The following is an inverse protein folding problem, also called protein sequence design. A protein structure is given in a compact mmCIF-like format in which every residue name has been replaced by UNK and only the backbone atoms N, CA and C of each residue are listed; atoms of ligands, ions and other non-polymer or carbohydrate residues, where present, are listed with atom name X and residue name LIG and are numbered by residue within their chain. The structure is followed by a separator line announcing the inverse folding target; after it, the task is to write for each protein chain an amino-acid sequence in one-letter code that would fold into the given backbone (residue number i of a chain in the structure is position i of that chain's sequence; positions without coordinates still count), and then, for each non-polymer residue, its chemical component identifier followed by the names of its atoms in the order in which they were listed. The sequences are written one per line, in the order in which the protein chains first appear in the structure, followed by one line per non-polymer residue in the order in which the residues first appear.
data_IF_502998242599
#
_entry.id   IF_502998242599
#
_cell.length_a   1.000
_cell.length_b   1.000
_cell.length_c   1.000
_cell.angle_alpha   90.00
_cell.angle_beta   90.00
_cell.angle_gamma   90.00
#
_symmetry.space_group_name_H-M   'P 1'
#
loop_
_entity.id
_entity.type
_entity.pdbx_description
1 polymer ?
#
# COMPACT_ATOMS: atom_id res chain seq x y z
N UNK A 1 -5.24 5.26 -5.84
CA UNK A 1 -4.85 3.91 -5.25
C UNK A 1 -4.43 2.81 -6.87
N UNK A 2 -2.79 2.91 -6.69
CA UNK A 2 -2.32 1.77 -7.56
C UNK A 2 -2.49 0.48 -7.56
N UNK A 3 -2.83 -0.65 -7.77
CA UNK A 3 -3.07 -2.25 -7.57
C UNK A 3 -1.54 -2.32 -8.51
N UNK A 4 -0.40 -3.44 -7.90
CA UNK A 4 0.44 -3.77 -8.67
C UNK A 4 0.88 -5.17 -8.29
N UNK A 5 0.49 -6.03 -8.67
CA UNK A 5 0.52 -7.32 -8.79
C UNK A 5 2.35 -7.73 -8.77
N UNK A 6 2.81 -7.15 -9.30
CA UNK A 6 4.25 -7.19 -9.71
C UNK A 6 5.23 -6.55 -8.53
N UNK A 7 4.52 -5.45 -7.69
CA UNK A 7 5.62 -4.58 -6.81
C UNK A 7 5.71 -5.77 -5.39
N UNK A 8 6.94 -5.81 -4.97
CA UNK A 8 7.13 -6.47 -3.76
C UNK A 8 6.76 -5.52 -2.39
N UNK A 9 6.66 -4.49 -2.43
CA UNK A 9 5.95 -3.03 -1.63
C UNK A 9 5.10 -2.97 -1.94
N UNK A 10 4.37 -2.75 -0.51
CA UNK A 10 3.46 -1.65 -0.24
C UNK A 10 4.08 -0.33 -0.26
N UNK A 11 3.58 0.59 -0.66
CA UNK A 11 3.98 2.18 -0.95
C UNK A 11 2.76 3.13 -0.16
N UNK A 12 3.32 4.09 0.27
CA UNK A 12 2.47 5.37 0.91
C UNK A 12 3.13 6.22 1.24
N UNK A 13 2.75 7.20 0.07
CA UNK A 13 3.58 8.38 -0.48
C UNK A 13 3.63 9.76 0.70
N UNK A 14 4.78 10.23 0.92
CA UNK A 14 4.50 10.85 2.45
C UNK A 14 3.57 11.76 2.89
N UNK A 15 3.03 12.46 1.26
CA UNK A 15 2.01 13.53 1.06
C UNK A 15 0.77 13.11 1.83
N UNK A 16 0.56 11.81 1.42
CA UNK A 16 -0.75 10.96 1.98
C UNK A 16 -0.94 10.90 3.25
N UNK A 17 0.89 9.97 3.90
CA UNK A 17 0.85 10.14 5.41
C UNK A 17 0.86 11.36 6.20
N UNK A 18 0.69 12.83 5.59
CA UNK A 18 0.68 14.19 6.34
C UNK A 18 -0.47 14.10 6.10
N UNK A 19 -1.38 13.93 4.84
CA UNK A 19 -2.84 14.26 4.69
C UNK A 19 -3.97 12.84 6.42
N UNK A 20 -3.10 11.92 6.18
CA UNK A 20 -3.77 11.27 7.30
C UNK A 20 -3.28 12.03 8.49
N UNK A 21 -2.76 12.82 8.30
CA UNK A 21 -2.08 13.31 10.19
C UNK A 21 -1.40 12.45 11.08
N UNK A 22 -0.67 11.44 10.43
CA UNK A 22 -0.46 10.38 11.49
C UNK A 22 0.89 10.69 12.06
N UNK A 23 1.06 10.68 13.18
CA UNK A 23 2.35 10.77 14.18
C UNK A 23 3.43 10.33 13.54
N UNK A 24 4.74 11.02 13.09
CA UNK A 24 5.76 10.56 12.45
C UNK A 24 6.59 9.58 13.34
N UNK A 25 6.40 9.96 14.60
CA UNK A 25 6.53 8.93 15.40
C UNK A 25 6.24 7.26 15.38
N UNK A 26 4.89 6.75 14.55
CA UNK A 26 4.69 5.59 14.34
C UNK A 26 5.61 4.94 12.76
N UNK A 27 6.53 6.21 12.16
CA UNK A 27 7.35 5.65 10.96
C UNK A 27 9.03 5.15 11.78
N UNK A 28 8.86 3.65 11.51
CA UNK A 28 10.48 2.93 12.15
C UNK A 28 11.09 3.07 10.86
N UNK A 29 12.58 3.36 11.30
CA UNK A 29 13.42 3.23 10.73
C UNK A 29 13.53 2.46 9.51
N UNK A 30 13.25 2.59 8.27
CA UNK A 30 13.55 1.55 7.38
C UNK A 30 14.70 2.41 5.99
N UNK A 31 16.28 1.35 6.01
CA UNK A 31 17.16 1.88 5.58
C UNK A 31 17.01 0.60 4.19
N UNK A 32 16.10 1.13 3.13
CA UNK A 32 16.12 0.01 1.91
C UNK A 32 15.78 0.94 0.91
N UNK A 33 16.53 0.77 -0.08
CA UNK A 33 16.28 1.65 -0.96
C UNK A 33 15.53 0.46 -1.93
N UNK A 34 14.17 1.30 -2.72
CA UNK A 34 13.50 0.65 -3.66
C UNK A 34 14.19 0.96 -4.86
N UNK A 35 13.91 -0.04 -5.91
CA UNK A 35 14.61 -0.09 -7.07
C UNK A 35 13.63 -1.19 -7.96
N UNK A 36 13.22 -0.52 -9.21
CA UNK A 36 12.02 -1.09 -9.69
C UNK A 36 10.92 -0.50 -10.22
N UNK A 37 10.62 0.89 -9.33
CA UNK A 37 9.49 1.70 -9.86
C UNK A 37 9.44 2.64 -10.96
N UNK A 38 10.70 3.23 -11.11
CA UNK A 38 11.09 4.55 -12.20
C UNK A 38 13.02 4.50 -13.00
N UNK A 39 13.44 2.84 -12.71
CA UNK A 39 14.68 2.97 -12.85
C UNK A 39 15.70 4.13 -12.10
N UNK A 40 15.21 5.08 -11.64
CA UNK A 40 15.50 5.67 -10.20
C UNK A 40 15.59 4.85 -8.80
N UNK A 41 16.66 5.38 -8.11
CA UNK A 41 16.71 4.94 -6.60
C UNK A 41 16.16 5.72 -5.54
N UNK A 42 15.00 5.14 -5.51
CA UNK A 42 13.58 5.78 -4.19
C UNK A 42 14.46 5.03 -2.72
N UNK A 43 14.55 6.62 -2.33
CA UNK A 43 14.99 6.42 -0.47
C UNK A 43 13.54 5.88 0.36
N UNK A 44 13.21 4.98 1.41
CA UNK A 44 12.05 4.91 2.03
C UNK A 44 12.72 5.88 2.91
N UNK A 45 11.84 6.38 3.50
CA UNK A 45 11.64 7.14 4.64
C UNK A 45 11.62 6.50 5.48
N UNK A 46 10.93 5.80 5.86
CA UNK A 46 10.82 4.40 6.76
C UNK A 46 9.49 3.57 6.33
N UNK A 47 9.28 3.01 7.65
CA UNK A 47 7.92 1.82 7.58
C UNK A 47 7.00 2.12 8.48
N UNK A 48 5.69 2.04 7.85
CA UNK A 48 4.65 2.00 9.18
C UNK A 48 3.38 0.98 9.31
N UNK A 49 2.74 0.54 10.05
CA UNK A 49 1.56 -0.33 10.06
C UNK A 49 0.37 0.45 10.37
N UNK A 50 -0.43 0.34 9.58
CA UNK A 50 -1.39 0.37 9.62
C UNK A 50 -2.61 -0.18 9.54
N UNK A 51 -3.78 -0.23 10.12
CA UNK A 51 -5.45 -0.78 9.69
C UNK A 51 -5.67 -0.76 8.72
N UNK A 52 -5.58 -1.21 7.72
CA UNK A 52 -6.16 -0.77 6.06
C UNK A 52 -7.18 -1.84 6.18
N UNK A 53 -8.55 -0.84 5.63
CA UNK A 53 -9.86 -1.26 5.69
C UNK A 53 -10.25 -1.22 4.20
N UNK A 54 -10.53 -2.77 2.97
CA UNK A 54 -10.76 -3.02 2.27
C UNK A 54 -12.52 -3.40 2.32
N UNK A 55 -13.01 -3.16 1.00
CA UNK A 55 -14.35 -3.83 0.74
C UNK A 55 -15.13 -2.79 0.22
N UNK A 56 -16.91 -3.15 0.50
CA UNK A 56 -17.60 -2.18 -0.02
C UNK A 56 -18.52 -1.77 1.24
N UNK A 57 -19.58 -0.93 1.09
CA UNK A 57 -20.31 -0.51 2.28
C UNK A 57 -20.70 -1.35 3.18
N UNK A 58 -21.19 -2.56 2.82
CA UNK A 58 -21.58 -3.99 3.80
C UNK A 58 -20.98 -4.90 3.94
N UNK A 59 -19.66 -4.77 3.20
CA UNK A 59 -18.86 -6.13 3.19
C UNK A 59 -17.28 -5.91 3.62
N UNK A 60 -16.65 -5.31 4.38
CA UNK A 60 -15.39 -5.12 4.51
C UNK A 60 -14.55 -5.93 5.30
N UNK A 61 -13.34 -6.19 4.88
CA UNK A 61 -11.89 -6.87 5.89
C UNK A 61 -11.21 -5.84 5.81
N UNK A 62 -10.72 -6.01 7.77
CA UNK A 62 -10.06 -5.50 7.96
C UNK A 62 -8.42 -6.03 8.54
N UNK A 63 -7.28 -5.24 7.56
CA UNK A 63 -5.90 -6.24 7.94
C UNK A 63 -4.98 -5.13 8.34
N UNK A 64 -3.73 -5.40 8.71
CA UNK A 64 -2.88 -4.90 9.33
C UNK A 64 -1.97 -4.91 8.53
N UNK A 65 -1.66 -4.07 7.82
CA UNK A 65 -0.48 -4.08 6.68
C UNK A 65 0.14 -3.01 7.33
N UNK A 66 1.83 -3.35 6.41
CA UNK A 66 2.90 -2.75 6.35
C UNK A 66 3.19 -1.72 5.19
N UNK A 67 3.39 -0.05 5.40
CA UNK A 67 3.55 0.71 4.40
C UNK A 67 5.01 1.15 4.22
N UNK A 68 5.50 1.19 3.45
CA UNK A 68 7.18 1.53 3.06
C UNK A 68 6.44 3.06 2.68
N UNK A 69 7.12 4.17 3.48
CA UNK A 69 6.65 5.46 3.22
C UNK A 69 7.75 6.34 2.43
N UNK A 70 7.77 6.66 1.23
CA UNK A 70 8.53 7.47 0.37
C UNK A 70 7.73 8.80 0.07
N UNK A 71 9.11 9.27 -0.33
CA UNK A 71 9.00 11.12 -0.71
C UNK A 71 9.41 11.00 -2.30
N UNK A 72 8.51 11.53 -3.12
CA UNK A 72 8.33 11.34 -4.61
C UNK A 72 7.49 12.46 -5.05
N UNK A 73 7.53 13.63 -5.37
CA UNK A 73 6.89 14.21 -5.32
C UNK A 73 5.84 14.19 -6.88
N UNK A 74 6.09 13.83 -7.78
CA UNK A 74 5.44 13.35 -9.04
C UNK A 74 4.82 12.10 -8.48
N UNK A 75 4.14 11.70 -7.76
CA UNK A 75 3.15 10.79 -7.52
C UNK A 75 1.88 11.48 -7.86
N UNK A 76 1.20 10.62 -8.81
CA UNK A 76 -0.20 10.65 -9.05
C UNK A 76 -0.50 10.30 -8.09
N UNK A 77 -0.39 9.27 -7.32
CA UNK A 77 -1.51 8.09 -6.57
C UNK A 77 -0.55 8.50 -5.14
N UNK A 78 -1.88 8.50 -4.07
CA UNK A 78 -1.63 8.45 -3.08
C UNK A 78 -1.23 7.27 -2.26
N UNK A 79 -1.20 5.94 -3.06
CA UNK A 79 -0.79 4.61 -2.15
C UNK A 79 -0.94 3.67 -3.20
N UNK A 80 0.64 2.62 -2.98
CA UNK A 80 0.56 1.33 -4.22
C UNK A 80 0.15 0.40 -3.19
N UNK A 81 -0.60 -0.51 -3.84
CA UNK A 81 -1.00 -2.11 -2.79
C UNK A 81 -0.07 -3.12 -3.90
N UNK A 82 0.87 -3.51 -3.17
CA UNK A 82 2.02 -4.71 -3.90
C UNK A 82 1.24 -6.27 -3.86
N UNK A 83 2.37 -7.05 -4.00
CA UNK A 83 1.83 -8.26 -4.26
C UNK A 83 1.63 -8.37 -2.73
N UNK A 84 2.43 -8.27 -1.21
CA UNK A 84 2.23 -8.60 0.13
C UNK A 84 0.96 -8.05 0.44
N UNK A 85 0.44 -7.24 0.17
CA UNK A 85 -1.02 -7.30 1.11
C UNK A 85 -2.26 -7.84 0.33
N UNK A 86 -1.85 -8.08 -1.51
CA UNK A 86 -2.60 -8.61 -2.27
C UNK A 86 -2.83 -9.90 -1.64
N UNK A 87 -1.56 -10.95 -1.53
CA UNK A 87 -1.42 -12.31 -0.81
C UNK A 87 -2.13 -12.00 0.64
N UNK A 88 -1.99 -10.88 1.45
CA UNK A 88 -2.74 -11.35 2.56
C UNK A 88 -4.05 -11.42 2.48
N UNK A 89 -4.76 -10.33 1.44
CA UNK A 89 -5.86 -10.13 1.48
C UNK A 89 -6.92 -12.18 0.95
N UNK A 90 -5.66 -12.80 0.37
CA UNK A 90 -6.02 -13.94 -0.94
C UNK A 90 -6.59 -13.21 -2.22
N UNK A 91 -6.10 -12.03 -2.63
CA UNK A 91 -6.70 -11.56 -3.49
C UNK A 91 -6.46 -11.57 -4.96
N UNK A 92 -7.57 -11.94 -5.92
CA UNK A 92 -7.63 -11.60 -7.23
C UNK A 92 -7.83 -10.36 -8.14
N UNK A 93 -6.87 -10.15 -8.90
CA UNK A 93 -7.27 -8.88 -9.49
C UNK A 93 -7.53 -9.44 -10.68
N UNK A 94 -8.61 -8.53 -11.15
CA UNK A 94 -9.34 -9.09 -12.70
C UNK A 94 -8.85 -7.60 -12.98
N UNK A 95 -8.18 -7.43 -14.21
CA UNK A 95 -7.56 -6.55 -15.17
C UNK A 95 -8.07 -5.46 -15.61
N UNK A 96 -9.16 -6.66 -16.74
CA UNK A 96 -10.22 -6.44 -17.55
C UNK A 96 -11.42 -6.25 -16.97
N UNK A 97 -11.53 -6.24 -15.61
CA UNK A 97 -12.86 -5.68 -14.67
C UNK A 97 -12.54 -4.07 -14.10
N UNK A 98 -11.49 -4.10 -13.72
CA UNK A 98 -10.60 -2.86 -12.79
C UNK A 98 -11.48 -3.65 -11.68
N UNK A 99 -11.21 -4.65 -11.12
CA UNK A 99 -11.76 -5.01 -9.66
C UNK A 99 -10.80 -6.09 -8.96
N UNK A 100 -10.61 -5.76 -7.79
CA UNK A 100 -10.09 -6.62 -7.00
C UNK A 100 -11.35 -8.00 -6.22
N UNK A 101 -10.91 -9.32 -6.10
CA UNK A 101 -11.87 -9.50 -5.50
C UNK A 101 -10.71 -10.38 -4.54
N UNK A 102 -12.09 -10.48 -3.05
CA UNK A 102 -11.00 -11.36 -2.12
C UNK A 102 -12.40 -11.96 -1.32
N UNK A 103 -11.89 -13.12 -0.37
CA UNK A 103 -12.67 -13.68 0.53
C UNK A 103 -13.41 -12.84 1.16
N UNK A 104 -14.58 -12.70 1.80
CA UNK A 104 -14.75 -12.28 2.86
C UNK A 104 -14.80 -13.49 4.11
N UNK A 105 -14.48 -12.81 5.14
CA UNK A 105 -14.39 -13.87 6.36
C UNK A 105 -15.68 -14.31 7.18
N UNK A 106 -17.09 -13.28 6.60
CA UNK A 106 -18.06 -13.78 6.84
C UNK A 106 -19.24 -14.18 6.00
N UNK A 107 -18.16 -14.97 4.95
CA UNK A 107 -19.33 -15.29 3.65
C UNK A 107 -19.62 -16.80 4.02
#
# INVERSE_FOLDING_TARGET
MLIDTGSSADILYLSTFDKLRLPRSLMQPLHILLTGFTRHRIHALGAVMLDLIVGSRTKVSTIRAQFTVVDLEDSSCNLLIGCPILTALHAIVSPIHLKVKFPNPGA
#
